data_IF_268202469264
#
_entry.id   IF_268202469264
#
_cell.length_a   1.000
_cell.length_b   1.000
_cell.length_c   1.000
_cell.angle_alpha   90.00
_cell.angle_beta   90.00
_cell.angle_gamma   90.00
#
_symmetry.space_group_name_H-M   'P 1'
#
loop_
_entity.id
_entity.type
_entity.pdbx_description
1 polymer ?
#
# COMPACT_ATOMS: atom_id res chain seq x y z
N UNK A 1 -5.88 -64.90 4.66
CA UNK A 1 -6.25 -63.10 5.76
C UNK A 1 -4.83 -63.04 4.61
N UNK A 2 -5.27 -61.55 3.52
CA UNK A 2 -4.56 -61.05 2.99
C UNK A 2 -4.27 -59.70 3.41
N UNK A 3 -3.08 -59.18 3.37
CA UNK A 3 -2.38 -57.95 4.43
C UNK A 3 -2.06 -57.19 3.16
N UNK A 4 -3.03 -56.40 2.49
CA UNK A 4 -2.70 -55.01 1.47
C UNK A 4 -2.37 -53.73 2.60
N UNK A 5 -1.17 -54.10 2.55
CA UNK A 5 0.04 -52.43 3.21
C UNK A 5 -0.46 -51.68 1.86
N UNK A 6 -1.48 -50.96 1.81
CA UNK A 6 -1.73 -49.83 0.88
C UNK A 6 -0.41 -48.65 1.76
N UNK A 7 0.74 -48.36 0.97
CA UNK A 7 1.45 -47.40 1.15
C UNK A 7 0.58 -46.17 0.78
N UNK A 8 0.48 -45.71 2.08
CA UNK A 8 -0.47 -44.06 1.82
C UNK A 8 0.99 -43.35 1.19
N UNK A 9 1.16 -43.23 0.07
CA UNK A 9 2.00 -42.49 -0.73
C UNK A 9 1.52 -41.07 -0.26
N UNK A 10 2.18 -40.51 0.85
CA UNK A 10 1.97 -38.92 1.19
C UNK A 10 2.50 -38.56 0.01
N UNK A 11 1.74 -37.99 -0.71
CA UNK A 11 2.16 -37.27 -2.11
C UNK A 11 3.05 -36.30 -1.61
N UNK A 12 4.03 -36.11 -1.46
CA UNK A 12 5.35 -34.76 -1.66
C UNK A 12 4.66 -34.33 -2.25
N UNK A 13 3.36 -33.52 -2.25
CA UNK A 13 4.15 -31.97 -2.72
C UNK A 13 4.18 -31.12 -1.37
N UNK A 14 5.95 -31.39 -1.45
CA UNK A 14 6.65 -30.68 -2.48
C UNK A 14 5.85 -29.65 -2.70
N UNK A 15 6.08 -28.48 -1.65
CA UNK A 15 5.81 -27.37 -1.16
C UNK A 15 6.68 -26.16 -2.48
N UNK A 16 5.37 -26.45 -3.06
CA UNK A 16 5.88 -25.98 -4.40
C UNK A 16 6.24 -24.99 -3.74
N UNK A 17 7.26 -24.43 -3.53
CA UNK A 17 7.60 -22.48 -3.57
C UNK A 17 7.34 -22.24 -4.76
N UNK A 18 6.00 -21.89 -5.32
CA UNK A 18 5.43 -21.50 -5.97
C UNK A 18 6.25 -19.69 -6.13
N UNK A 19 7.09 -20.21 -7.11
CA UNK A 19 8.01 -18.71 -7.69
C UNK A 19 7.13 -18.09 -8.28
N UNK A 20 6.04 -17.46 -7.94
CA UNK A 20 5.08 -16.55 -7.93
C UNK A 20 5.63 -15.55 -7.06
N UNK A 21 6.72 -14.53 -7.85
CA UNK A 21 7.26 -13.43 -7.05
C UNK A 21 6.98 -12.97 -5.53
N UNK A 22 6.83 -14.21 -5.14
CA UNK A 22 5.53 -13.76 -3.75
C UNK A 22 6.51 -12.78 -2.51
N UNK A 23 7.27 -12.09 -2.47
CA UNK A 23 7.67 -10.78 -1.62
C UNK A 23 6.14 -10.04 -2.16
N UNK A 24 5.09 -10.17 -1.28
CA UNK A 24 3.77 -9.81 -1.09
C UNK A 24 3.66 -8.44 -1.28
N UNK A 25 5.09 -7.67 -1.18
CA UNK A 25 5.13 -6.09 -1.24
C UNK A 25 4.40 -5.38 -2.33
N UNK A 26 4.55 -6.19 -3.26
CA UNK A 26 4.15 -5.50 -4.93
C UNK A 26 2.55 -4.99 -4.74
N UNK A 27 1.58 -6.36 -3.65
CA UNK A 27 0.15 -6.17 -3.74
C UNK A 27 0.20 -5.28 -1.75
N UNK A 28 0.88 -5.18 -1.24
CA UNK A 28 0.85 -3.88 0.08
C UNK A 28 0.93 -2.63 -0.75
N UNK A 29 2.10 -3.13 -1.64
CA UNK A 29 2.38 -1.16 -2.61
C UNK A 29 1.29 -0.83 -2.91
N UNK A 30 0.66 -1.48 -4.37
CA UNK A 30 -0.80 -1.22 -4.41
C UNK A 30 -1.61 -0.37 -3.29
N UNK A 31 -2.06 -1.56 -2.46
CA UNK A 31 -2.96 -0.74 -1.49
C UNK A 31 -2.48 0.49 -0.59
N UNK A 32 -0.98 0.69 -0.46
CA UNK A 32 -0.59 2.29 0.17
C UNK A 32 -0.83 2.98 -0.76
N UNK A 33 -0.43 2.92 -2.42
CA UNK A 33 -0.54 3.07 -3.56
C UNK A 33 -1.90 4.24 -3.71
N UNK A 34 -2.79 3.71 -3.77
CA UNK A 34 -4.69 3.55 -3.34
C UNK A 34 -4.86 4.57 -2.04
N UNK A 35 -4.35 3.86 -1.09
CA UNK A 35 -4.30 5.12 0.05
C UNK A 35 -3.53 6.14 -0.15
N UNK A 36 -2.20 7.06 -0.21
CA UNK A 36 -1.85 8.12 -1.08
C UNK A 36 -2.82 8.28 -1.89
N UNK A 37 -3.57 8.20 -2.50
CA UNK A 37 -4.06 8.23 -3.93
C UNK A 37 -5.21 9.05 -3.25
N UNK A 38 -5.86 8.29 -2.19
CA UNK A 38 -6.97 9.01 -1.93
C UNK A 38 -6.48 10.55 -1.33
N UNK A 39 -5.58 10.28 -0.80
CA UNK A 39 -5.21 11.69 0.11
C UNK A 39 -4.74 12.96 -0.78
N UNK A 40 -4.14 12.44 -1.50
CA UNK A 40 -4.06 13.18 -3.30
C UNK A 40 -4.91 13.82 -3.89
N UNK A 41 -5.90 13.07 -4.51
CA UNK A 41 -6.92 13.21 -4.73
C UNK A 41 -7.82 14.25 -3.79
N UNK A 42 -8.09 14.06 -2.61
CA UNK A 42 -8.64 14.96 -1.80
C UNK A 42 -8.14 16.20 -1.96
N UNK A 43 -6.62 16.44 -1.50
CA UNK A 43 -5.82 18.06 -2.33
C UNK A 43 -6.53 18.61 -3.52
N UNK A 44 -6.00 17.79 -4.46
CA UNK A 44 -6.55 18.01 -5.78
C UNK A 44 -7.97 18.99 -6.08
N UNK A 45 -8.61 17.70 -5.55
CA UNK A 45 -10.24 17.94 -5.81
C UNK A 45 -10.87 19.26 -5.36
N UNK A 46 -10.09 19.97 -3.82
CA UNK A 46 -10.06 20.67 -2.94
C UNK A 46 -9.65 22.20 -4.09
N UNK A 47 -8.15 21.83 -4.39
CA UNK A 47 -7.52 22.86 -5.54
C UNK A 47 -8.81 22.75 -6.68
N UNK A 48 -8.92 22.14 -7.16
CA UNK A 48 -10.05 22.17 -8.45
C UNK A 48 -11.00 22.97 -8.40
N UNK A 49 -12.00 22.67 -7.37
CA UNK A 49 -12.76 23.76 -6.73
C UNK A 49 -12.83 24.71 -5.98
N UNK A 50 -11.29 25.17 -6.12
CA UNK A 50 -11.20 26.45 -5.84
C UNK A 50 -10.27 27.19 -6.62
N UNK A 51 -10.20 26.70 -8.25
CA UNK A 51 -9.50 27.48 -9.28
C UNK A 51 -10.79 27.64 -10.07
N UNK A 52 -11.75 26.75 -10.09
CA UNK A 52 -13.26 26.66 -11.42
C UNK A 52 -13.46 27.84 -11.27
N UNK A 53 -13.32 29.42 -10.34
CA UNK A 53 -14.36 30.99 -10.40
C UNK A 53 -13.12 31.70 -11.79
N UNK A 54 -12.86 31.11 -12.99
CA UNK A 54 -12.35 31.63 -13.79
C UNK A 54 -10.50 33.04 -13.25
N UNK A 55 -10.60 32.38 -11.95
CA UNK A 55 -8.83 33.08 -11.39
C UNK A 55 -7.86 32.46 -12.03
N UNK A 56 -7.19 33.09 -12.38
CA UNK A 56 -5.87 32.37 -12.58
C UNK A 56 -5.29 32.11 -11.36
N UNK A 57 -5.80 31.77 -9.97
CA UNK A 57 -5.09 31.58 -8.52
C UNK A 57 -5.96 31.24 -7.70
N UNK A 58 -5.55 30.51 -6.75
CA UNK A 58 -5.97 29.92 -5.31
C UNK A 58 -6.24 31.21 -4.62
N UNK A 59 -8.20 31.24 -4.46
CA UNK A 59 -8.44 32.34 -3.55
C UNK A 59 -9.35 31.67 -2.73
N UNK A 60 -8.26 31.75 -1.61
CA UNK A 60 -8.50 30.72 -0.49
C UNK A 60 -9.06 31.82 0.41
N UNK A 61 -10.28 31.76 1.57
CA UNK A 61 -10.71 32.63 2.89
C UNK A 61 -9.80 32.01 3.62
N UNK A 62 -9.85 32.43 4.55
CA UNK A 62 -9.03 31.69 5.83
C UNK A 62 -9.51 30.45 6.67
N UNK A 63 -10.47 30.15 6.07
CA UNK A 63 -11.24 28.85 6.47
C UNK A 63 -10.61 28.16 5.61
N UNK A 64 -10.78 27.82 4.70
CA UNK A 64 -10.46 27.54 3.25
C UNK A 64 -8.79 27.24 3.19
N UNK A 65 -8.04 28.02 3.80
CA UNK A 65 -6.82 28.21 3.73
C UNK A 65 -6.21 27.10 5.21
N UNK A 66 -7.29 27.25 6.00
CA UNK A 66 -6.50 25.74 7.45
C UNK A 66 -7.37 24.62 6.37
N UNK A 67 -8.33 24.18 5.78
CA UNK A 67 -8.62 23.29 5.39
C UNK A 67 -7.45 22.93 4.50
N UNK A 68 -7.08 23.71 3.34
CA UNK A 68 -6.21 22.89 2.91
C UNK A 68 -4.84 22.83 3.62
N UNK A 69 -4.41 23.50 4.48
CA UNK A 69 -3.26 23.03 4.99
C UNK A 69 -3.30 21.88 5.71
N UNK A 70 -5.39 21.38 6.79
CA UNK A 70 -4.85 20.01 7.09
C UNK A 70 -4.76 19.34 6.09
N UNK A 71 -5.32 19.21 4.56
CA UNK A 71 -5.45 18.28 3.95
C UNK A 71 -3.92 17.71 3.66
N UNK A 72 -2.63 18.85 3.00
CA UNK A 72 -1.88 18.44 3.20
C UNK A 72 -0.80 17.68 4.19
N UNK A 73 -1.27 18.53 5.36
CA UNK A 73 -1.02 17.56 6.42
C UNK A 73 -1.08 16.20 6.05
N UNK A 74 -2.44 16.18 6.18
CA UNK A 74 -2.91 14.22 6.21
C UNK A 74 -2.31 13.84 5.08
N UNK A 75 -2.27 14.23 3.95
CA UNK A 75 -1.00 13.84 2.67
C UNK A 75 -0.08 13.20 3.16
N UNK A 76 0.80 14.28 3.74
CA UNK A 76 2.17 14.01 4.01
C UNK A 76 1.98 13.03 5.53
N UNK A 77 1.35 12.57 6.14
CA UNK A 77 1.01 11.31 7.32
C UNK A 77 1.13 10.44 6.38
N UNK A 78 -0.37 10.20 5.19
CA UNK A 78 -0.41 9.09 4.46
C UNK A 78 0.92 8.76 4.31
N UNK A 79 1.60 9.73 3.29
CA UNK A 79 2.62 9.16 2.32
C UNK A 79 4.01 8.47 3.49
N UNK A 80 4.00 9.24 4.16
CA UNK A 80 4.97 8.82 5.66
C UNK A 80 4.37 7.91 6.20
N UNK A 81 3.20 7.44 6.87
CA UNK A 81 2.97 6.10 6.97
C UNK A 81 3.38 5.01 5.77
N UNK A 82 3.02 5.49 4.92
CA UNK A 82 2.84 4.54 3.40
C UNK A 82 4.08 3.40 3.28
N UNK A 83 5.17 4.76 2.98
CA UNK A 83 6.76 4.82 3.20
C UNK A 83 7.10 3.95 4.27
N UNK A 84 7.48 4.14 5.74
CA UNK A 84 7.75 3.72 6.71
C UNK A 84 7.30 2.12 6.90
N UNK A 85 6.09 1.75 6.74
CA UNK A 85 5.35 0.52 6.54
C UNK A 85 6.20 -0.51 5.42
N UNK A 86 5.81 0.27 4.06
CA UNK A 86 6.47 -0.57 3.20
C UNK A 86 8.00 -0.65 3.33
N UNK A 87 8.76 -0.35 4.04
CA UNK A 87 10.16 -0.53 4.31
C UNK A 87 9.88 -1.31 5.11
N UNK A 88 9.56 -1.30 6.53
CA UNK A 88 9.62 -1.93 7.96
C UNK A 88 9.37 -3.34 6.95
N UNK A 89 8.35 -3.60 6.45
CA UNK A 89 7.66 -4.84 5.62
C UNK A 89 8.94 -5.78 4.44
N UNK A 90 9.62 -4.60 3.67
CA UNK A 90 10.76 -4.79 2.93
C UNK A 90 11.93 -5.33 3.62
N UNK A 91 11.85 -4.66 4.73
CA UNK A 91 13.33 -4.86 5.85
C UNK A 91 12.95 -6.02 6.49
N UNK A 92 11.81 -6.71 7.22
CA UNK A 92 11.27 -7.79 7.35
C UNK A 92 11.46 -9.08 6.82
N UNK A 93 10.78 -9.14 5.09
CA UNK A 93 10.87 -9.59 4.35
C UNK A 93 12.40 -10.38 3.73
N UNK A 94 13.46 -8.96 3.49
CA UNK A 94 15.14 -9.39 3.51
C UNK A 94 15.39 -10.27 4.75
N UNK A 95 14.93 -10.28 5.73
CA UNK A 95 15.58 -10.26 7.20
C UNK A 95 15.04 -11.77 7.32
N UNK A 96 13.97 -12.66 6.98
CA UNK A 96 13.29 -13.68 6.92
C UNK A 96 13.91 -14.52 5.61
N UNK A 97 13.85 -13.92 4.32
CA UNK A 97 14.80 -14.96 3.43
C UNK A 97 16.11 -14.91 3.71
N UNK A 98 16.83 -14.23 4.93
CA UNK A 98 18.20 -14.08 5.02
C UNK A 98 18.13 -15.28 6.34
N UNK A 99 17.72 -15.47 6.90
CA UNK A 99 17.67 -16.99 7.72
C UNK A 99 16.91 -18.57 6.98
N UNK A 100 16.70 -18.05 5.87
CA UNK A 100 16.45 -19.70 5.29
C UNK A 100 17.65 -20.06 4.18
#
# INVERSE_FOLDING_TARGET
MVNNVATFAVGDSADVWAADDALKTTEVGMAFEDFVGLADGAVEDFIAAKTDNGASGLSLSAGESLQLQRLMGDQSIAVQTGTSTLKSIKDSISSAARNI
#
